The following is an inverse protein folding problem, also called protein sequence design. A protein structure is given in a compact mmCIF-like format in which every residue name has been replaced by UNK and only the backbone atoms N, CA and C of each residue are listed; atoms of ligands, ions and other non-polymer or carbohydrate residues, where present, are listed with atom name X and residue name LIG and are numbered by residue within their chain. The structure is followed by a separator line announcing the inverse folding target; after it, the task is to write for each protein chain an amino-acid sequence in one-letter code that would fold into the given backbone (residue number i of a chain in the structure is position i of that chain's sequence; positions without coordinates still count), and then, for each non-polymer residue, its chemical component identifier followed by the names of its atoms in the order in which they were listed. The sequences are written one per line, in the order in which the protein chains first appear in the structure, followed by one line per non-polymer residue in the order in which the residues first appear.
data_IF_720696302289
#
_entry.id   IF_720696302289
#
_cell.length_a   1.000
_cell.length_b   1.000
_cell.length_c   1.000
_cell.angle_alpha   90.00
_cell.angle_beta   90.00
_cell.angle_gamma   90.00
#
_symmetry.space_group_name_H-M   'P 1'
#
loop_
_entity.id
_entity.type
_entity.pdbx_description
1 polymer ?
#
# COMPACT_ATOMS: atom_id res chain seq x y z
N UNK A 1 16.15 3.10 -3.05
CA UNK A 1 14.56 2.86 -3.64
C UNK A 1 14.16 1.90 -4.58
N UNK A 2 12.84 2.07 -3.59
CA UNK A 2 11.90 0.69 -4.18
C UNK A 2 11.68 0.86 -5.80
N UNK A 3 11.90 -0.20 -6.29
CA UNK A 3 11.59 -0.55 -7.73
C UNK A 3 9.97 -0.53 -8.26
N UNK A 4 9.02 -0.55 -6.99
CA UNK A 4 7.84 -0.59 -7.23
C UNK A 4 7.42 1.18 -7.38
N UNK A 5 6.19 0.93 -8.03
CA UNK A 5 5.40 2.02 -8.18
C UNK A 5 4.27 1.95 -7.55
N UNK A 6 3.70 3.22 -6.30
CA UNK A 6 2.32 3.52 -6.01
C UNK A 6 1.17 2.77 -6.89
N UNK A 7 0.10 1.97 -5.89
CA UNK A 7 -0.83 1.61 -6.79
C UNK A 7 -1.94 2.49 -6.53
N UNK A 8 -2.41 2.79 -7.97
CA UNK A 8 -3.89 3.75 -8.01
C UNK A 8 -5.23 2.90 -8.65
N UNK A 9 -4.91 1.63 -8.58
CA UNK A 9 -6.41 1.40 -8.77
C UNK A 9 -7.06 -0.11 -8.41
N UNK A 10 -7.79 -0.20 -8.16
CA UNK A 10 -8.25 -2.07 -7.37
C UNK A 10 -7.83 -3.34 -7.93
N UNK A 11 -7.99 -3.44 -9.37
CA UNK A 11 -7.01 -3.99 -10.25
C UNK A 11 -6.04 -4.35 -9.51
N UNK A 12 -5.69 -3.53 -9.87
CA UNK A 12 -4.03 -3.68 -8.87
C UNK A 12 -3.79 -4.14 -7.52
N UNK A 13 -5.02 -3.59 -6.81
CA UNK A 13 -4.56 -3.92 -5.57
C UNK A 13 -5.23 -5.88 -5.48
N UNK A 14 -6.47 -6.46 -6.24
CA UNK A 14 -6.87 -7.56 -5.93
C UNK A 14 -5.63 -8.58 -6.10
N UNK A 15 -4.37 -8.51 -7.16
CA UNK A 15 -3.57 -9.18 -6.96
C UNK A 15 -2.49 -9.33 -6.22
N UNK A 16 -2.69 -8.70 -5.08
CA UNK A 16 -1.48 -8.77 -3.92
C UNK A 16 -2.11 -9.72 -3.20
N UNK A 17 -0.85 -9.89 -1.99
CA UNK A 17 -1.06 -10.81 -1.09
C UNK A 17 -1.15 -10.40 0.00
N UNK A 18 -2.08 -10.90 0.58
CA UNK A 18 -2.83 -9.94 1.78
C UNK A 18 -2.14 -10.11 3.32
N UNK A 19 -1.40 -11.39 3.43
CA UNK A 19 -0.54 -11.90 4.15
C UNK A 19 1.00 -10.66 4.00
N UNK A 20 1.47 -10.76 2.84
CA UNK A 20 2.50 -9.90 2.86
C UNK A 20 1.90 -8.58 2.58
N UNK A 21 1.12 -8.40 2.65
CA UNK A 21 0.72 -6.56 2.68
C UNK A 21 0.19 -6.20 4.29
N UNK A 22 0.08 -7.28 5.00
CA UNK A 22 -0.50 -7.10 6.44
C UNK A 22 1.26 -6.90 7.38
N UNK A 23 2.02 -7.55 6.98
CA UNK A 23 3.65 -7.97 7.29
C UNK A 23 4.25 -6.77 7.09
N UNK A 24 3.97 -6.18 5.61
CA UNK A 24 4.59 -4.53 5.39
C UNK A 24 3.88 -3.74 5.87
N UNK A 25 2.38 -3.99 6.23
CA UNK A 25 1.78 -2.50 7.17
C UNK A 25 2.18 -2.31 8.53
N UNK A 26 2.83 -3.62 9.02
CA UNK A 26 2.87 -3.48 10.27
C UNK A 26 4.39 -2.91 10.64
N UNK A 27 4.88 -3.37 9.34
CA UNK A 27 6.74 -2.86 9.72
C UNK A 27 6.37 -1.44 9.36
N UNK A 28 5.73 -0.92 8.35
CA UNK A 28 5.25 0.40 7.85
C UNK A 28 4.74 1.18 9.27
N UNK A 29 4.12 0.78 10.36
CA UNK A 29 3.14 1.51 11.43
C UNK A 29 4.81 2.04 12.53
N UNK A 30 5.38 0.91 12.55
CA UNK A 30 6.84 0.65 13.39
C UNK A 30 7.72 1.70 13.00
N UNK A 31 7.62 2.13 11.54
CA UNK A 31 8.52 3.16 10.87
C UNK A 31 9.97 2.39 10.20
N UNK A 32 10.17 1.55 9.89
CA UNK A 32 11.22 0.86 9.04
C UNK A 32 11.54 1.02 8.17
N UNK A 33 12.65 0.80 8.07
CA UNK A 33 13.17 1.75 6.70
C UNK A 33 12.64 1.67 5.12
N UNK A 34 12.79 2.06 4.18
CA UNK A 34 12.09 1.92 3.28
C UNK A 34 12.70 -0.03 2.50
N UNK A 35 11.45 -1.15 2.24
CA UNK A 35 11.62 -1.89 1.43
C UNK A 35 13.03 -1.35 0.62
N UNK A 36 13.56 -2.48 0.74
CA UNK A 36 14.62 -2.77 -0.93
C UNK A 36 13.65 -3.80 -1.67
N UNK A 37 14.45 -4.17 -2.62
CA UNK A 37 14.24 -5.30 -3.83
C UNK A 37 14.17 -6.82 -3.33
N UNK A 38 14.51 -6.93 -2.14
CA UNK A 38 14.24 -8.18 -1.35
C UNK A 38 12.70 -8.85 -0.71
N UNK A 39 12.16 -7.49 -0.93
CA UNK A 39 10.52 -7.67 -0.60
C UNK A 39 9.63 -7.47 -1.91
N UNK A 40 8.45 -8.00 -1.82
CA UNK A 40 7.63 -7.62 -2.71
C UNK A 40 6.86 -6.50 -2.88
N UNK A 41 6.00 -6.58 -4.35
CA UNK A 41 4.98 -5.70 -4.04
C UNK A 41 3.83 -5.05 -3.04
N UNK A 42 3.44 -6.50 -2.80
CA UNK A 42 2.66 -6.37 -1.32
C UNK A 42 3.10 -6.09 -0.33
N UNK A 43 4.43 -6.55 -0.07
CA UNK A 43 4.91 -6.16 1.26
C UNK A 43 4.68 -4.39 1.14
N UNK A 44 5.72 -3.76 0.18
CA UNK A 44 6.34 -2.57 -0.14
C UNK A 44 4.41 -1.73 0.01
N UNK A 45 3.61 -2.43 -0.50
CA UNK A 45 2.15 -1.43 -0.50
C UNK A 45 1.27 -1.58 1.03
N UNK A 46 1.91 -2.61 1.44
CA UNK A 46 1.66 -2.13 2.70
C UNK A 46 2.07 -1.80 4.01
N UNK A 47 3.53 -1.49 3.60
CA UNK A 47 4.64 -0.47 4.47
C UNK A 47 4.38 0.48 4.31
N UNK A 48 3.59 0.91 2.63
CA UNK A 48 3.12 2.32 2.51
C UNK A 48 1.96 2.69 2.87
N UNK A 49 1.12 2.18 3.47
CA UNK A 49 -0.48 2.16 3.81
C UNK A 49 -0.10 2.75 5.44
N UNK A 50 0.89 1.98 6.04
CA UNK A 50 1.47 2.01 7.74
C UNK A 50 2.00 3.47 8.10
N UNK A 51 2.93 3.91 7.05
CA UNK A 51 3.55 4.60 7.31
C UNK A 51 2.93 6.31 6.72
N UNK A 52 1.58 5.71 6.03
CA UNK A 52 1.43 7.47 5.65
C UNK A 52 0.28 7.05 6.86
N UNK A 53 -0.69 6.02 7.32
CA UNK A 53 -1.62 6.11 8.44
C UNK A 53 -0.93 6.57 9.78
N UNK A 54 0.55 6.73 10.08
CA UNK A 54 1.32 6.97 11.14
C UNK A 54 1.84 8.31 10.78
N UNK A 55 1.31 9.05 9.57
CA UNK A 55 1.59 10.53 9.08
C UNK A 55 3.00 10.42 9.06
N UNK A 56 3.88 9.36 8.78
CA UNK A 56 5.24 9.44 8.31
C UNK A 56 5.35 9.98 6.60
N UNK A 57 4.47 9.39 5.94
CA UNK A 57 4.25 9.74 4.99
C UNK A 57 3.08 10.43 4.32
N UNK A 58 3.15 11.25 3.24
CA UNK A 58 2.33 12.08 3.24
C UNK A 58 0.97 11.12 1.51
N UNK A 59 -0.52 11.10 2.37
CA UNK A 59 -0.91 10.64 1.30
C UNK A 59 -1.07 11.46 0.25
N UNK A 60 -0.59 10.49 -0.88
CA UNK A 60 0.20 10.85 -2.51
C UNK A 60 -1.28 10.31 -3.06
N UNK A 61 -1.72 11.01 -4.25
CA UNK A 61 -2.38 10.86 -5.30
C UNK A 61 -2.99 9.00 -5.87
N UNK A 62 -1.73 8.63 -5.88
CA UNK A 62 -2.21 7.00 -5.78
C UNK A 62 -2.92 6.34 -4.90
N UNK A 63 -2.98 6.55 -3.71
CA UNK A 63 -3.47 6.50 -2.20
C UNK A 63 -4.69 6.33 -2.27
N UNK A 64 -5.00 8.29 -2.67
CA UNK A 64 -6.61 8.40 -3.04
C UNK A 64 -6.90 8.06 -3.99
N UNK A 65 -6.94 8.13 -5.15
CA UNK A 65 -7.50 7.34 -6.32
C UNK A 65 -7.94 5.66 -6.02
N UNK A 66 -6.79 5.45 -5.05
CA UNK A 66 -6.75 3.46 -4.80
C UNK A 66 -7.89 3.51 -3.85
N UNK A 67 -8.15 4.34 -2.73
CA UNK A 67 -9.32 4.90 -1.97
C UNK A 67 -10.70 5.05 -2.41
N UNK A 68 -10.81 5.94 -3.36
CA UNK A 68 -11.71 6.37 -4.14
C UNK A 68 -11.94 5.25 -5.61
N UNK A 69 -11.74 4.61 -5.94
CA UNK A 69 -11.81 3.23 -6.81
C UNK A 69 -12.67 1.96 -5.56
N UNK A 70 -11.70 2.44 -4.43
CA UNK A 70 -12.57 1.20 -3.64
C UNK A 70 -13.45 1.09 -3.36
N UNK A 71 -13.62 2.79 -2.58
CA UNK A 71 -15.63 2.86 -1.96
C UNK A 71 -16.43 2.48 -3.13
N UNK A 72 -16.11 3.03 -4.50
CA UNK A 72 -16.77 2.44 -5.70
C UNK A 72 -17.32 1.71 -5.93
N UNK A 73 -16.23 0.35 -5.92
CA UNK A 73 -16.75 -1.03 -5.76
C UNK A 73 -17.31 -1.05 -4.62
N UNK A 74 -17.08 -1.00 -3.50
CA UNK A 74 -17.83 -1.38 -1.93
C UNK A 74 -19.35 -0.94 -2.50
N UNK A 75 -19.62 0.35 -3.33
CA UNK A 75 -21.13 0.61 -3.01
C UNK A 75 -21.76 -0.08 -4.61
N UNK A 76 -21.36 -0.65 -5.18
CA UNK A 76 -21.76 -1.39 -6.42
C UNK A 76 -22.06 -2.71 -5.75
N UNK A 77 -22.02 -3.14 -4.82
CA UNK A 77 -22.19 -4.32 -4.45
C UNK A 77 -23.46 -4.22 -3.23
#
# INVERSE_FOLDING_TARGET
MSEYQPLSSVRDLDVLDEDDCMAGYLAGLDGLPEPGSDKSKSYWHGWRNGMMDKGRLPIDGAARNLAHEFVRRQRAH
#
